data_IF_309015457997
#
_entry.id   IF_309015457997
#
_cell.length_a   1.000
_cell.length_b   1.000
_cell.length_c   1.000
_cell.angle_alpha   90.00
_cell.angle_beta   90.00
_cell.angle_gamma   90.00
#
_symmetry.space_group_name_H-M   'P 1'
#
loop_
_entity.id
_entity.type
_entity.pdbx_description
1 polymer ?
#
# COMPACT_ATOMS: atom_id res chain seq x y z
N UNK A 1 1.76 -6.19 14.39
CA UNK A 1 0.92 -5.64 13.18
C UNK A 1 0.81 -5.32 11.47
N UNK A 2 -0.01 -5.79 11.21
CA UNK A 2 -0.02 -5.68 9.83
C UNK A 2 -0.32 -3.92 8.86
N UNK A 3 0.32 -3.46 9.04
CA UNK A 3 -0.01 -2.26 8.03
C UNK A 3 0.79 -2.08 6.32
N UNK A 4 0.00 -0.99 6.20
CA UNK A 4 0.20 -1.06 4.43
C UNK A 4 0.73 0.40 4.13
N UNK A 5 1.30 0.11 2.68
CA UNK A 5 1.93 1.15 2.23
C UNK A 5 1.55 1.76 0.79
N UNK A 6 0.79 2.58 0.39
CA UNK A 6 0.42 2.61 -0.34
C UNK A 6 0.52 3.87 -1.90
N UNK A 7 2.16 3.95 -1.79
CA UNK A 7 2.99 4.86 -2.24
C UNK A 7 3.70 4.50 -3.60
N UNK A 8 3.71 2.33 -3.15
CA UNK A 8 4.64 2.11 -4.42
C UNK A 8 3.57 2.16 -5.53
N UNK A 9 4.62 1.69 -7.04
CA UNK A 9 4.28 1.48 -7.82
C UNK A 9 5.05 0.00 -8.12
N UNK A 10 4.45 -0.84 -9.49
CA UNK A 10 4.78 -1.99 -10.01
C UNK A 10 4.65 -2.13 -11.32
N UNK A 11 5.27 -2.77 -12.45
CA UNK A 11 5.30 -2.83 -13.81
C UNK A 11 5.17 -3.77 -13.72
N UNK A 12 3.89 -3.89 -15.03
CA UNK A 12 3.62 -5.35 -15.40
C UNK A 12 3.36 -5.30 -16.74
N UNK A 13 3.82 -6.17 -17.74
CA UNK A 13 3.87 -6.16 -18.80
C UNK A 13 4.71 -4.59 -19.80
N UNK A 14 5.01 -3.84 -19.21
CA UNK A 14 5.34 -2.24 -19.69
C UNK A 14 4.11 -1.27 -18.90
N UNK A 15 3.50 -2.04 -18.49
CA UNK A 15 2.43 -1.16 -17.54
C UNK A 15 2.43 -0.67 -16.40
N UNK A 16 2.55 0.22 -15.95
CA UNK A 16 2.76 0.89 -14.69
C UNK A 16 1.35 1.09 -13.71
N UNK A 17 1.56 0.13 -13.02
CA UNK A 17 0.26 0.19 -11.84
C UNK A 17 0.92 0.61 -10.41
N UNK A 18 -0.15 1.39 -9.55
CA UNK A 18 -0.06 1.67 -8.09
C UNK A 18 -0.05 0.44 -7.34
N UNK A 19 0.79 0.41 -6.38
CA UNK A 19 1.40 -0.98 -5.59
C UNK A 19 0.52 -0.41 -4.30
N UNK A 20 0.24 -1.67 -3.45
CA UNK A 20 -0.15 -1.22 -2.06
C UNK A 20 0.98 -3.10 -1.48
N UNK A 21 1.79 -2.04 -0.62
CA UNK A 21 3.05 -3.04 0.30
C UNK A 21 2.22 -3.59 1.63
N UNK A 22 1.93 -4.93 1.67
CA UNK A 22 1.48 -5.39 3.52
C UNK A 22 3.08 -5.64 3.86
N UNK A 23 3.16 -5.27 5.05
CA UNK A 23 3.96 -5.53 6.34
C UNK A 23 4.10 -5.39 7.53
N UNK A 24 4.60 -5.70 8.23
CA UNK A 24 4.72 -5.32 9.86
C UNK A 24 6.53 -4.82 9.87
N UNK A 25 6.16 -4.10 11.52
CA UNK A 25 7.54 -3.53 11.92
C UNK A 25 7.93 -4.76 12.88
N UNK A 26 9.17 -5.76 12.40
CA UNK A 26 10.06 -6.24 12.95
C UNK A 26 11.12 -5.56 13.82
N UNK A 27 11.75 -6.22 14.98
CA UNK A 27 12.93 -5.89 15.56
C UNK A 27 14.32 -5.42 14.75
N UNK A 28 14.21 -6.44 13.82
CA UNK A 28 15.41 -6.50 12.96
C UNK A 28 15.04 -5.71 11.69
N UNK A 29 13.67 -5.06 11.24
CA UNK A 29 13.73 -4.01 10.23
C UNK A 29 12.31 -4.57 9.92
N UNK A 30 11.82 -3.98 8.41
CA UNK A 30 10.88 -4.67 7.73
C UNK A 30 10.40 -5.93 7.28
N UNK A 31 9.30 -6.31 7.81
CA UNK A 31 8.86 -7.92 6.96
C UNK A 31 7.84 -7.42 5.87
N UNK A 32 8.01 -7.73 4.55
CA UNK A 32 6.91 -7.61 3.89
C UNK A 32 6.08 -8.73 3.35
N UNK A 33 5.07 -9.09 3.50
CA UNK A 33 4.44 -10.63 3.19
C UNK A 33 3.38 -10.37 2.28
N UNK A 34 2.91 -8.71 1.50
CA UNK A 34 2.14 -8.78 -0.25
C UNK A 34 2.55 -8.06 -0.62
N UNK A 35 3.30 -7.95 -2.02
CA UNK A 35 2.74 -6.57 -2.97
C UNK A 35 1.44 -6.90 -3.58
N UNK A 36 0.81 -6.16 -3.86
CA UNK A 36 -0.81 -5.56 -4.32
C UNK A 36 -0.59 -4.86 -5.32
N UNK A 37 -0.67 -5.26 -6.64
CA UNK A 37 -1.11 -4.03 -7.76
C UNK A 37 -2.47 -3.80 -7.79
N UNK A 38 -2.69 -2.43 -7.90
CA UNK A 38 -3.84 -1.50 -7.80
C UNK A 38 -4.40 -1.44 -9.29
N UNK A 39 -5.72 -1.73 -9.66
CA UNK A 39 -6.14 -1.65 -10.51
C UNK A 39 -7.57 -0.77 -10.03
N UNK A 40 -7.78 0.61 -10.70
CA UNK A 40 -9.08 0.98 -10.70
C UNK A 40 -10.32 0.36 -11.52
N UNK A 41 -10.90 0.07 -10.83
CA UNK A 41 -12.27 -0.16 -12.04
C UNK A 41 -13.68 0.40 -11.92
N UNK A 42 -14.05 1.38 -10.76
CA UNK A 42 -14.86 2.23 -11.25
C UNK A 42 -14.24 3.79 -10.53
N UNK A 43 -14.81 4.73 -11.08
CA UNK A 43 -14.00 6.03 -10.73
C UNK A 43 -14.88 6.80 -9.84
N UNK A 44 -14.96 8.32 -9.47
CA UNK A 44 -15.94 9.09 -8.74
C UNK A 44 -16.89 9.51 -9.28
N UNK A 45 -18.15 8.83 -9.21
CA UNK A 45 -19.61 9.20 -9.49
C UNK A 45 -20.06 7.74 -10.37
N UNK A 46 -19.36 6.98 -10.86
CA UNK A 46 -19.24 5.76 -10.75
C UNK A 46 -20.45 4.59 -10.01
N UNK A 47 -21.02 3.64 -10.44
CA UNK A 47 -21.97 3.01 -10.20
C UNK A 47 -21.06 1.14 -10.31
N UNK A 48 -20.94 0.62 -9.44
CA UNK A 48 -20.53 -0.71 -9.10
C UNK A 48 -21.21 -2.15 -8.54
N UNK A 49 -21.19 -3.13 -9.17
CA UNK A 49 -21.58 -4.02 -8.00
C UNK A 49 -20.92 -4.78 -7.45
N UNK A 50 -21.11 -5.32 -6.19
CA UNK A 50 -19.64 -6.72 -5.50
C UNK A 50 -20.32 -7.74 -5.95
N UNK A 51 -19.80 -8.56 -5.46
CA UNK A 51 -19.71 -10.16 -5.86
C UNK A 51 -21.67 -10.52 -5.31
N UNK A 52 -21.86 -9.77 -4.43
CA UNK A 52 -23.29 -10.13 -3.64
C UNK A 52 -24.20 -9.57 -4.19
N UNK A 53 -23.63 -8.30 -5.59
CA UNK A 53 -24.97 -8.15 -5.99
C UNK A 53 -25.32 -6.57 -5.27
N UNK A 54 -24.85 -6.22 -4.19
CA UNK A 54 -25.12 -5.17 -3.47
C UNK A 54 -24.86 -3.66 -4.36
N UNK A 55 -25.02 -3.02 -4.34
CA UNK A 55 -24.68 -1.86 -5.31
C UNK A 55 -23.71 -0.47 -4.72
N UNK A 56 -22.61 -0.13 -5.01
CA UNK A 56 -21.78 0.88 -4.46
C UNK A 56 -21.71 2.11 -5.88
N UNK A 57 -21.26 3.08 -4.71
CA UNK A 57 -21.08 4.27 -5.34
C UNK A 57 -19.77 4.79 -5.40
N UNK A 58 -19.28 5.41 -6.05
CA UNK A 58 -17.37 6.32 -6.28
C UNK A 58 -16.76 4.75 -6.18
N UNK A 59 -14.90 5.55 -6.29
CA UNK A 59 -14.53 4.62 -6.97
C UNK A 59 -13.92 3.45 -6.05
N UNK A 60 -13.34 1.86 -7.16
CA UNK A 60 -13.05 0.76 -6.64
C UNK A 60 -12.21 0.40 -7.17
N UNK A 61 -11.45 -0.71 -6.27
CA UNK A 61 -9.60 -1.05 -7.02
C UNK A 61 -10.08 -2.34 -6.40
N UNK A 62 -10.04 -3.06 -7.41
CA UNK A 62 -9.52 -4.61 -7.43
C UNK A 62 -7.37 -4.35 -7.26
N UNK A 63 -7.26 -5.30 -6.40
CA UNK A 63 -6.01 -5.74 -5.96
C UNK A 63 -5.51 -7.28 -6.66
N UNK A 64 -4.57 -7.37 -6.80
CA UNK A 64 -3.78 -8.43 -7.15
C UNK A 64 -2.88 -8.51 -6.87
N UNK A 65 -2.47 -9.77 -6.62
CA UNK A 65 -1.08 -10.33 -6.02
C UNK A 65 0.49 -10.50 -6.75
N UNK A 66 0.97 -9.84 -6.42
CA UNK A 66 2.22 -9.51 -7.45
C UNK A 66 3.24 -10.22 -7.06
N UNK A 67 3.39 -10.35 -5.56
CA UNK A 67 4.41 -10.93 -4.62
C UNK A 67 5.71 -11.60 -5.13
N UNK A 68 5.01 -12.62 -6.06
CA UNK A 68 6.14 -13.84 -5.90
C UNK A 68 6.71 -13.36 -7.61
N UNK A 69 6.16 -12.37 -8.36
CA UNK A 69 6.45 -11.97 -9.49
C UNK A 69 7.85 -10.43 -9.07
N UNK A 70 7.92 -9.33 -8.31
CA UNK A 70 8.15 -8.67 -7.84
C UNK A 70 9.84 -8.78 -7.25
N UNK A 71 10.56 -7.78 -7.19
CA UNK A 71 11.87 -7.77 -6.23
C UNK A 71 11.26 -7.37 -4.63
N UNK A 72 10.70 -8.05 -3.93
CA UNK A 72 10.50 -7.91 -2.46
C UNK A 72 11.38 -7.32 -1.83
N UNK A 73 12.36 -7.89 -1.86
CA UNK A 73 13.81 -6.45 -0.56
C UNK A 73 13.86 -5.13 -1.38
N UNK A 74 13.30 -4.84 -2.80
CA UNK A 74 13.45 -3.81 -3.25
C UNK A 74 11.66 -2.76 -2.56
N UNK A 75 10.69 -3.24 -2.35
CA UNK A 75 9.69 -3.01 -1.49
C UNK A 75 9.94 -3.12 -0.06
N UNK A 76 10.79 -4.01 0.48
CA UNK A 76 11.30 -3.53 2.35
C UNK A 76 12.09 -1.99 2.32
N UNK A 77 13.66 -2.21 1.55
CA UNK A 77 13.90 -1.22 1.51
C UNK A 77 12.94 0.71 1.23
N UNK A 78 12.15 0.56 0.03
CA UNK A 78 11.54 1.49 0.13
C UNK A 78 10.58 1.84 1.36
N UNK A 79 10.13 0.69 1.87
CA UNK A 79 9.23 1.32 2.89
C UNK A 79 9.74 1.52 4.32
N UNK A 80 11.16 1.37 4.73
CA UNK A 80 12.01 1.08 5.61
C UNK A 80 12.31 2.98 5.35
N UNK A 81 13.11 3.03 4.17
CA UNK A 81 13.23 4.44 4.05
C UNK A 81 11.77 5.28 4.21
N UNK A 82 10.72 5.21 3.67
CA UNK A 82 9.47 5.72 4.30
C UNK A 82 9.60 5.63 5.56
N UNK A 83 9.88 4.62 6.66
CA UNK A 83 9.57 4.64 7.73
C UNK A 83 10.55 6.01 8.64
N UNK A 84 12.02 5.73 8.10
CA UNK A 84 13.01 6.82 8.82
C UNK A 84 12.21 8.04 8.84
N UNK A 85 11.74 8.75 6.98
CA UNK A 85 11.40 9.87 7.31
C UNK A 85 10.29 10.45 8.11
N UNK A 86 9.34 9.24 8.26
CA UNK A 86 8.33 9.27 9.26
C UNK A 86 8.93 9.41 10.48
N UNK A 87 9.87 8.85 11.10
CA UNK A 87 10.49 8.71 12.34
C UNK A 87 11.40 9.75 12.54
N UNK A 88 11.86 10.64 11.30
CA UNK A 88 12.46 11.75 11.54
C UNK A 88 11.88 12.68 11.60
N UNK A 89 10.49 12.88 11.15
CA UNK A 89 9.33 13.90 11.36
C UNK A 89 9.04 13.47 12.87
N UNK A 90 9.15 12.44 14.05
CA UNK A 90 8.70 12.37 15.27
C UNK A 90 9.63 13.64 16.69
N UNK A 91 10.00 14.69 15.98
CA UNK A 91 10.49 15.57 16.88
C UNK A 91 9.83 16.99 17.21
N UNK A 92 8.81 16.82 18.12
CA UNK A 92 7.93 18.26 18.34
C UNK A 92 6.27 18.18 18.04
N UNK A 93 5.77 16.75 18.19
CA UNK A 93 4.69 17.18 19.10
C UNK A 93 4.26 15.95 20.51
N UNK A 94 5.03 16.02 21.31
CA UNK A 94 4.52 15.76 22.71
C UNK A 94 5.59 16.68 24.04
N UNK A 95 5.27 18.22 23.32
CA UNK A 95 5.82 18.92 24.48
C UNK A 95 4.34 20.08 24.26
N UNK A 96 2.69 19.51 24.51
CA UNK A 96 1.65 20.64 24.88
C UNK A 96 0.46 19.81 25.18
N UNK A 97 0.79 19.53 26.54
CA UNK A 97 -0.26 19.17 27.76
C UNK A 97 0.49 19.43 28.78
N UNK A 98 0.47 20.49 29.56
CA UNK A 98 0.65 20.39 31.19
C UNK A 98 -0.68 20.46 31.38
#
# INVERSE_FOLDING_TARGET
MILTYDFATVEINGQSYDARVYYDEAPDGVDVYAVKALRQVAKAGDYWYDRNGDGHQGPHFVETDVTEFVDVQHYKEEVEDYLKQFTHQKPQRLRLAA
#
